data_IF_746967969233
#
_entry.id   IF_746967969233
#
_cell.length_a   1.000
_cell.length_b   1.000
_cell.length_c   1.000
_cell.angle_alpha   90.00
_cell.angle_beta   90.00
_cell.angle_gamma   90.00
#
_symmetry.space_group_name_H-M   'P 1'
#
loop_
_entity.id
_entity.type
_entity.pdbx_description
1 polymer ?
#
# COMPACT_ATOMS: atom_id res chain seq x y z
N UNK A 1 -15.51 38.44 -27.95
CA UNK A 1 -14.30 39.42 -26.69
C UNK A 1 -14.85 38.19 -25.34
N UNK A 2 -13.20 38.14 -25.28
CA UNK A 2 -12.80 37.56 -24.46
C UNK A 2 -13.05 36.06 -23.44
N UNK A 3 -12.43 35.29 -24.07
CA UNK A 3 -11.01 34.55 -23.27
C UNK A 3 -11.48 34.25 -21.76
N UNK A 4 -11.43 33.02 -21.33
CA UNK A 4 -11.53 32.92 -19.89
C UNK A 4 -10.37 31.81 -19.95
N UNK A 5 -9.06 31.84 -19.26
CA UNK A 5 -8.05 31.30 -19.27
C UNK A 5 -8.08 29.60 -18.51
N UNK A 6 -8.19 29.08 -19.36
CA UNK A 6 -7.12 27.32 -18.14
C UNK A 6 -6.04 27.09 -19.07
N UNK A 7 -5.38 27.60 -17.49
CA UNK A 7 -3.47 26.92 -17.03
C UNK A 7 -3.71 25.66 -17.80
N UNK A 8 -2.70 25.31 -18.94
CA UNK A 8 -2.04 24.28 -18.96
C UNK A 8 -1.07 24.05 -18.84
N UNK A 9 -1.21 22.71 -17.34
CA UNK A 9 -0.06 22.43 -16.83
C UNK A 9 0.65 21.42 -17.87
N UNK A 10 1.91 22.38 -18.24
CA UNK A 10 2.83 22.11 -19.09
C UNK A 10 3.92 20.82 -18.38
N UNK A 11 3.42 18.97 -18.15
CA UNK A 11 4.12 17.83 -17.64
C UNK A 11 5.49 17.98 -18.40
N UNK A 12 6.53 17.76 -17.25
CA UNK A 12 7.85 18.14 -17.95
C UNK A 12 8.11 16.76 -18.19
N UNK A 13 8.76 16.36 -19.59
CA UNK A 13 8.98 15.67 -20.25
C UNK A 13 10.12 15.03 -20.32
N UNK A 14 10.62 14.01 -19.32
CA UNK A 14 11.89 13.59 -19.18
C UNK A 14 12.34 12.38 -20.77
N UNK A 15 13.18 12.84 -21.38
CA UNK A 15 13.94 12.43 -22.34
C UNK A 15 14.63 10.98 -22.44
N UNK A 16 14.29 10.10 -22.79
CA UNK A 16 15.18 8.74 -22.59
C UNK A 16 14.84 7.77 -24.15
N UNK A 17 16.36 7.22 -24.53
CA UNK A 17 16.84 6.70 -25.61
C UNK A 17 16.96 4.78 -25.08
N UNK A 18 16.43 4.30 -26.16
CA UNK A 18 16.14 3.05 -26.25
C UNK A 18 17.40 1.98 -25.60
N UNK A 19 18.23 1.42 -24.93
CA UNK A 19 19.00 0.59 -24.58
C UNK A 19 19.50 -0.06 -25.65
N UNK A 20 18.57 -0.60 -26.76
CA UNK A 20 18.49 -1.60 -27.75
C UNK A 20 19.63 -1.02 -28.85
N UNK A 21 20.00 -0.06 -28.90
CA UNK A 21 21.15 0.50 -30.63
C UNK A 21 22.17 -0.19 -31.14
N UNK A 22 22.54 -1.02 -29.84
CA UNK A 22 24.18 -1.80 -30.29
C UNK A 22 23.97 -3.25 -30.42
N UNK A 23 22.64 -3.87 -31.14
CA UNK A 23 22.20 -4.84 -31.67
C UNK A 23 21.71 -5.15 -33.06
N UNK A 24 22.84 -4.34 -33.75
CA UNK A 24 22.64 -5.35 -35.14
C UNK A 24 22.22 -6.74 -35.20
N UNK A 25 21.35 -7.17 -35.66
CA UNK A 25 20.68 -8.22 -36.00
C UNK A 25 19.31 -8.74 -35.99
N UNK A 26 18.28 -7.79 -35.18
CA UNK A 26 16.83 -8.18 -34.83
C UNK A 26 15.49 -7.80 -35.78
N UNK A 27 15.52 -8.37 -37.27
CA UNK A 27 14.70 -8.11 -37.89
C UNK A 27 13.14 -8.12 -36.92
N UNK A 28 12.37 -7.23 -36.93
CA UNK A 28 11.51 -7.39 -36.65
C UNK A 28 10.91 -5.39 -37.16
N UNK A 29 10.03 -5.64 -38.11
CA UNK A 29 9.66 -4.83 -39.25
C UNK A 29 8.06 -4.51 -38.61
N UNK A 30 7.52 -3.82 -37.80
CA UNK A 30 6.07 -3.65 -37.27
C UNK A 30 5.67 -2.15 -37.94
N UNK A 31 4.02 -2.00 -38.37
CA UNK A 31 3.98 -1.17 -39.08
C UNK A 31 4.23 0.21 -38.82
N UNK A 32 4.39 1.33 -39.95
CA UNK A 32 4.17 2.65 -39.86
C UNK A 32 2.91 2.96 -40.21
N UNK A 33 2.71 3.95 -39.16
CA UNK A 33 1.98 4.94 -39.92
C UNK A 33 1.45 5.90 -38.04
N UNK A 34 2.58 6.50 -37.67
CA UNK A 34 1.75 7.84 -36.50
C UNK A 34 3.58 8.27 -36.90
N UNK A 35 2.90 9.79 -36.51
CA UNK A 35 4.09 11.07 -36.99
C UNK A 35 5.11 10.64 -35.31
N UNK A 36 6.38 10.19 -36.35
CA UNK A 36 7.54 9.88 -35.85
C UNK A 36 7.96 10.53 -34.45
N UNK A 37 7.80 10.55 -33.31
CA UNK A 37 8.87 11.63 -32.24
C UNK A 37 10.19 11.48 -32.21
N UNK A 38 10.85 11.78 -33.25
CA UNK A 38 12.30 12.91 -33.39
C UNK A 38 13.28 11.10 -32.66
N UNK A 39 13.04 10.03 -33.89
CA UNK A 39 13.71 9.08 -33.88
C UNK A 39 14.36 8.05 -32.67
N UNK A 40 14.21 8.91 -31.07
CA UNK A 40 15.04 8.72 -30.01
C UNK A 40 14.54 8.61 -28.53
N UNK A 41 13.01 9.37 -29.01
CA UNK A 41 12.44 9.29 -27.07
C UNK A 41 11.10 7.85 -27.12
N UNK A 42 11.95 7.43 -26.00
CA UNK A 42 10.98 5.95 -25.33
C UNK A 42 9.97 6.89 -24.23
N UNK A 43 9.07 6.29 -24.70
CA UNK A 43 8.04 6.59 -23.33
C UNK A 43 8.77 5.63 -21.58
N UNK A 44 9.03 6.35 -20.91
CA UNK A 44 8.80 5.77 -19.57
C UNK A 44 8.68 4.67 -18.90
N UNK A 45 7.14 4.01 -19.76
CA UNK A 45 6.77 2.95 -19.18
C UNK A 45 7.39 1.68 -20.04
N UNK A 46 7.76 2.18 -21.51
CA UNK A 46 7.99 1.23 -22.45
C UNK A 46 9.70 1.07 -21.74
N UNK A 47 10.35 2.18 -21.38
CA UNK A 47 11.82 2.00 -21.04
C UNK A 47 11.94 1.21 -19.56
N UNK A 48 10.87 1.24 -19.01
CA UNK A 48 10.82 0.56 -17.28
C UNK A 48 10.89 -1.04 -17.85
N UNK A 49 9.67 -1.63 -18.65
CA UNK A 49 9.30 -2.36 -18.89
C UNK A 49 10.76 -3.49 -20.05
N UNK A 50 11.68 -2.50 -21.02
CA UNK A 50 12.87 -3.02 -21.60
C UNK A 50 13.52 -3.46 -20.36
N UNK A 51 14.03 -2.33 -19.30
CA UNK A 51 14.98 -2.86 -18.31
C UNK A 51 14.73 -3.99 -17.10
N UNK A 52 13.57 -4.06 -17.15
CA UNK A 52 12.75 -5.17 -16.23
C UNK A 52 12.48 -6.72 -16.97
N UNK A 53 12.89 -6.75 -18.02
CA UNK A 53 13.62 -7.71 -19.29
C UNK A 53 14.39 -8.07 -19.27
N UNK A 54 15.65 -7.08 -19.12
CA UNK A 54 16.74 -7.58 -18.67
C UNK A 54 17.51 -8.21 -17.79
N UNK A 55 16.92 -7.18 -16.86
CA UNK A 55 17.35 -7.74 -15.32
C UNK A 55 17.11 -8.95 -14.99
N UNK A 56 15.99 -9.92 -14.60
CA UNK A 56 15.79 -11.34 -14.29
C UNK A 56 16.73 -12.38 -15.19
N UNK A 57 17.27 -11.69 -16.18
CA UNK A 57 18.38 -12.91 -17.22
C UNK A 57 19.55 -12.85 -16.56
N UNK A 58 19.58 -13.91 -15.82
CA UNK A 58 21.34 -14.37 -15.24
C UNK A 58 22.37 -14.67 -15.98
N UNK A 59 22.21 -14.12 -17.61
CA UNK A 59 23.02 -14.29 -18.48
C UNK A 59 24.15 -12.75 -18.52
N UNK A 60 23.42 -12.07 -17.49
CA UNK A 60 23.77 -10.12 -17.81
C UNK A 60 24.44 -10.20 -16.42
N UNK A 61 25.71 -9.56 -16.54
CA UNK A 61 26.25 -9.06 -15.22
C UNK A 61 25.70 -7.97 -14.65
N UNK A 62 25.48 -7.71 -13.11
CA UNK A 62 24.84 -6.34 -12.79
C UNK A 62 25.32 -5.41 -12.82
N UNK A 63 26.53 -5.00 -13.11
CA UNK A 63 27.69 -3.95 -13.54
C UNK A 63 26.74 -3.39 -15.18
N UNK A 64 27.12 -4.59 -15.71
CA UNK A 64 26.72 -4.43 -17.13
C UNK A 64 25.25 -3.72 -17.44
N UNK A 65 24.38 -4.02 -16.89
CA UNK A 65 22.78 -3.74 -17.01
C UNK A 65 22.74 -2.79 -15.88
N UNK A 66 23.61 -2.11 -15.06
CA UNK A 66 23.77 -1.06 -14.48
C UNK A 66 24.16 0.12 -15.63
N UNK A 67 25.12 -0.39 -16.27
CA UNK A 67 26.12 0.85 -17.37
C UNK A 67 24.96 0.97 -18.35
N UNK A 68 24.61 -0.05 -19.12
CA UNK A 68 23.25 -0.06 -20.12
C UNK A 68 22.31 1.03 -19.42
N UNK A 69 21.84 0.77 -18.21
CA UNK A 69 20.70 1.56 -17.83
C UNK A 69 21.23 3.32 -17.78
N UNK A 70 22.44 3.62 -17.18
CA UNK A 70 22.77 4.56 -17.31
C UNK A 70 23.00 5.07 -18.97
N UNK A 71 23.34 4.18 -19.42
CA UNK A 71 23.78 4.61 -21.17
C UNK A 71 22.69 4.63 -21.86
N UNK A 72 21.61 4.57 -21.00
CA UNK A 72 20.25 4.53 -22.38
C UNK A 72 19.40 6.11 -21.77
N UNK A 73 19.72 6.83 -20.38
CA UNK A 73 18.95 7.68 -20.23
C UNK A 73 19.65 9.05 -20.96
N UNK A 74 18.88 9.99 -21.05
CA UNK A 74 19.47 11.39 -21.79
C UNK A 74 18.28 12.27 -20.92
N UNK A 75 19.29 13.76 -21.27
CA UNK A 75 18.53 14.97 -20.88
C UNK A 75 18.37 15.08 -19.37
N UNK A 76 17.00 15.17 -18.96
CA UNK A 76 16.96 15.13 -17.62
C UNK A 76 16.69 14.27 -16.97
N UNK A 77 16.44 13.13 -17.48
CA UNK A 77 16.46 11.95 -17.05
C UNK A 77 17.97 11.30 -16.28
N UNK A 78 18.86 11.61 -17.52
CA UNK A 78 20.22 11.28 -17.51
C UNK A 78 20.66 12.50 -15.85
N UNK A 79 20.12 13.32 -15.99
CA UNK A 79 20.42 14.56 -14.76
C UNK A 79 19.97 14.09 -13.48
N UNK A 80 19.01 13.68 -13.46
CA UNK A 80 18.25 12.69 -12.08
C UNK A 80 19.32 11.86 -11.72
N UNK A 81 19.35 10.84 -12.54
CA UNK A 81 20.17 9.58 -12.12
C UNK A 81 21.72 9.87 -11.55
N UNK A 82 22.30 10.92 -12.12
CA UNK A 82 24.00 11.49 -11.42
C UNK A 82 23.47 11.99 -10.66
N UNK A 83 22.44 12.60 -9.75
CA UNK A 83 21.86 12.98 -8.63
C UNK A 83 21.61 12.03 -7.50
N UNK A 84 21.70 11.03 -8.01
CA UNK A 84 21.43 9.63 -7.01
C UNK A 84 22.96 9.40 -6.63
N UNK A 85 24.43 9.70 -7.19
CA UNK A 85 25.30 9.66 -7.03
C UNK A 85 26.06 8.07 -7.35
N UNK A 86 27.11 8.21 -7.41
CA UNK A 86 28.05 6.98 -7.99
C UNK A 86 27.70 5.39 -7.76
N UNK A 87 27.15 4.84 -6.80
CA UNK A 87 26.70 4.20 -5.24
C UNK A 87 25.38 3.66 -5.64
N UNK A 88 24.39 4.03 -6.83
CA UNK A 88 23.16 4.17 -7.37
C UNK A 88 23.28 2.59 -8.16
N UNK A 89 22.07 1.89 -7.14
CA UNK A 89 21.55 0.92 -8.31
C UNK A 89 20.80 0.83 -9.35
N UNK A 90 20.43 -0.04 -10.24
CA UNK A 90 19.51 -0.24 -11.03
C UNK A 90 17.90 -0.20 -10.66
N UNK A 91 17.77 -0.45 -9.56
CA UNK A 91 16.34 -0.29 -8.82
C UNK A 91 16.64 0.74 -8.14
N UNK A 92 17.66 1.41 -7.54
CA UNK A 92 17.11 2.67 -7.04
C UNK A 92 17.00 3.81 -8.11
N UNK A 93 18.06 3.44 -9.38
CA UNK A 93 16.97 4.65 -10.28
C UNK A 93 15.83 4.21 -10.97
N UNK A 94 15.40 2.95 -11.03
CA UNK A 94 13.58 2.83 -11.25
C UNK A 94 13.53 3.54 -10.59
N UNK A 95 12.87 3.12 -8.84
CA UNK A 95 12.35 3.85 -7.65
C UNK A 95 12.08 5.03 -7.88
N UNK A 96 13.63 5.97 -8.21
CA UNK A 96 13.30 7.37 -8.17
C UNK A 96 12.68 7.65 -9.71
N UNK A 97 12.64 7.07 -10.94
CA UNK A 97 12.05 7.31 -11.50
C UNK A 97 10.62 6.87 -11.82
N UNK A 98 10.01 6.13 -11.27
CA UNK A 98 8.47 5.36 -10.74
C UNK A 98 7.97 6.75 -9.88
N UNK A 99 8.93 7.53 -9.21
CA UNK A 99 8.72 8.90 -8.04
C UNK A 99 8.24 10.01 -8.91
N UNK A 100 9.02 9.85 -10.27
CA UNK A 100 8.97 11.41 -11.13
C UNK A 100 8.17 10.88 -12.23
N UNK A 101 7.90 10.12 -13.08
CA UNK A 101 7.39 10.00 -14.14
C UNK A 101 6.01 8.56 -14.05
N UNK A 102 6.13 7.77 -13.00
CA UNK A 102 5.10 6.80 -12.64
C UNK A 102 4.02 7.15 -12.78
N UNK A 103 2.75 6.93 -12.62
CA UNK A 103 1.17 7.42 -12.24
C UNK A 103 0.90 7.96 -11.27
N UNK A 104 0.37 8.96 -11.08
CA UNK A 104 0.64 10.16 -10.43
C UNK A 104 -1.07 10.17 -9.71
N UNK A 105 -1.90 9.96 -10.86
CA UNK A 105 -2.96 9.94 -11.67
C UNK A 105 -4.03 9.09 -10.08
N UNK A 106 -4.90 9.95 -9.46
CA UNK A 106 -6.09 9.27 -9.14
C UNK A 106 -6.72 7.82 -10.09
N UNK A 107 -6.77 6.87 -8.92
CA UNK A 107 -7.50 5.93 -10.31
C UNK A 107 -8.73 5.94 -10.37
N UNK A 108 -9.69 6.75 -9.51
CA UNK A 108 -11.06 7.42 -10.16
C UNK A 108 -10.76 8.21 -11.06
N UNK A 109 -10.14 9.11 -11.50
CA UNK A 109 -9.74 10.00 -12.43
C UNK A 109 -9.40 9.31 -14.12
N UNK A 110 -8.50 7.97 -14.09
CA UNK A 110 -7.84 6.87 -14.62
C UNK A 110 -9.43 6.42 -15.26
N UNK A 111 -10.06 6.15 -14.26
CA UNK A 111 -11.44 5.50 -14.80
C UNK A 111 -12.58 6.63 -15.08
N UNK A 112 -12.66 7.42 -15.14
CA UNK A 112 -12.93 8.95 -15.78
C UNK A 112 -12.58 8.98 -16.89
N UNK A 113 -11.10 9.09 -17.01
CA UNK A 113 -10.54 9.07 -18.44
C UNK A 113 -11.55 7.77 -19.60
N UNK A 114 -11.09 6.87 -18.90
CA UNK A 114 -11.74 5.58 -19.78
C UNK A 114 -13.40 6.03 -20.37
N UNK A 115 -13.90 6.31 -19.69
CA UNK A 115 -15.65 6.50 -19.93
C UNK A 115 -15.97 7.64 -20.69
N UNK A 116 -14.92 8.80 -20.87
CA UNK A 116 -14.98 9.61 -21.18
C UNK A 116 -14.31 9.81 -22.80
N UNK A 117 -13.42 8.89 -22.81
CA UNK A 117 -12.62 8.72 -23.68
C UNK A 117 -13.20 8.49 -25.58
N UNK A 118 -12.87 9.19 -26.37
CA UNK A 118 -13.50 8.79 -27.51
C UNK A 118 -12.31 8.98 -29.00
N UNK A 119 -12.61 8.19 -29.96
CA UNK A 119 -11.80 8.64 -31.21
C UNK A 119 -11.38 9.90 -31.28
N UNK A 120 -10.22 10.78 -31.58
CA UNK A 120 -10.08 11.87 -31.69
C UNK A 120 -10.39 12.31 -33.25
N UNK A 121 -10.57 13.50 -33.88
CA UNK A 121 -10.80 13.42 -35.55
C UNK A 121 -8.87 13.32 -35.87
N UNK A 122 -9.38 12.86 -37.23
CA UNK A 122 -7.75 12.08 -37.73
C UNK A 122 -7.28 11.31 -36.82
N UNK A 123 -7.57 10.63 -36.03
CA UNK A 123 -6.96 9.13 -35.38
C UNK A 123 -7.36 8.31 -36.26
N UNK A 124 -6.53 7.43 -36.74
CA UNK A 124 -7.34 5.90 -37.07
C UNK A 124 -7.69 4.92 -36.07
N UNK A 125 -8.16 4.20 -36.26
CA UNK A 125 -8.53 2.94 -35.99
C UNK A 125 -7.78 2.51 -34.50
N UNK A 126 -6.76 1.77 -35.34
CA UNK A 126 -5.43 1.10 -34.70
C UNK A 126 -4.85 2.47 -33.72
N UNK A 127 -4.99 3.40 -33.65
CA UNK A 127 -3.96 4.07 -33.08
C UNK A 127 -5.26 4.73 -31.91
N UNK A 128 -6.30 4.80 -32.12
CA UNK A 128 -7.49 4.98 -30.77
C UNK A 128 -7.43 3.47 -29.86
N UNK A 129 -7.37 2.68 -30.62
CA UNK A 129 -7.26 1.21 -29.75
C UNK A 129 -6.32 1.26 -28.82
N UNK A 130 -5.04 1.01 -29.37
CA UNK A 130 -3.99 0.83 -28.46
C UNK A 130 -4.10 2.30 -27.52
N UNK A 131 -4.44 3.47 -27.46
CA UNK A 131 -5.04 4.34 -26.45
C UNK A 131 -5.74 3.76 -26.01
N UNK A 132 -6.91 3.48 -26.18
CA UNK A 132 -7.82 2.62 -25.11
C UNK A 132 -7.71 1.92 -24.43
N UNK A 133 -6.61 0.80 -24.92
CA UNK A 133 -6.28 -0.23 -23.98
C UNK A 133 -5.32 0.55 -22.92
N UNK A 134 -4.44 1.62 -23.12
CA UNK A 134 -2.93 1.56 -22.58
C UNK A 134 -4.23 2.91 -21.08
N UNK A 135 -5.01 3.07 -21.31
CA UNK A 135 -5.73 3.76 -20.60
C UNK A 135 -6.81 2.62 -19.71
N UNK A 136 -7.27 1.29 -20.33
CA UNK A 136 -7.92 0.25 -19.93
C UNK A 136 -6.88 -0.69 -18.82
N UNK A 137 -5.79 -0.78 -19.05
CA UNK A 137 -4.51 -1.27 -18.64
C UNK A 137 -4.16 -0.77 -16.77
N UNK A 138 -4.06 0.91 -17.26
CA UNK A 138 -3.73 1.49 -16.25
C UNK A 138 -4.98 1.72 -14.93
N UNK A 139 -5.92 1.13 -15.88
CA UNK A 139 -7.72 1.44 -14.77
C UNK A 139 -7.95 0.04 -14.13
N UNK A 140 -7.49 -1.27 -15.16
CA UNK A 140 -7.32 -2.65 -14.24
C UNK A 140 -6.67 -2.71 -13.17
N UNK A 141 -4.91 -1.55 -12.55
CA UNK A 141 -4.76 -1.70 -11.49
C UNK A 141 -5.66 -1.42 -10.44
N UNK A 142 -6.18 0.18 -10.90
CA UNK A 142 -7.11 0.72 -10.07
C UNK A 142 -8.12 -0.26 -9.27
N UNK A 143 -8.99 -1.06 -10.46
CA UNK A 143 -10.02 -2.17 -10.31
C UNK A 143 -9.13 -2.94 -9.16
N UNK A 144 -8.09 -3.34 -9.71
CA UNK A 144 -7.52 -4.61 -8.49
C UNK A 144 -7.54 -4.49 -6.92
N UNK A 145 -6.71 -2.60 -7.15
CA UNK A 145 -6.58 -2.17 -6.06
C UNK A 145 -7.64 -2.14 -4.92
N UNK A 146 -8.87 -1.49 -5.60
CA UNK A 146 -10.39 -1.37 -5.30
C UNK A 146 -10.85 -2.52 -4.93
N UNK A 147 -11.03 -3.46 -5.27
CA UNK A 147 -11.13 -5.00 -5.31
C UNK A 147 -10.55 -5.47 -3.60
N UNK A 148 -8.87 -4.95 -3.55
CA UNK A 148 -8.21 -5.53 -2.47
C UNK A 148 -9.22 -4.59 -1.68
N UNK A 149 -9.26 -3.26 -1.23
CA UNK A 149 -9.62 -2.69 -0.50
C UNK A 149 -10.67 -3.13 -0.22
N UNK A 150 -11.57 -2.94 -0.78
CA UNK A 150 -12.87 -3.76 -0.89
C UNK A 150 -13.26 -5.12 -0.16
N UNK A 151 -12.20 -6.00 0.04
CA UNK A 151 -12.18 -7.15 0.82
C UNK A 151 -12.58 -7.32 2.63
N UNK A 152 -12.93 -8.50 3.05
CA UNK A 152 -13.26 -8.33 4.51
C UNK A 152 -11.60 -8.51 5.05
N UNK A 153 -11.37 -7.81 6.38
CA UNK A 153 -10.54 -7.75 6.85
C UNK A 153 -9.62 -9.56 7.33
N UNK A 154 -10.65 -10.71 7.70
CA UNK A 154 -10.05 -11.72 7.65
C UNK A 154 -9.48 -12.48 6.49
N UNK A 155 -9.77 -11.75 5.37
CA UNK A 155 -9.76 -12.44 4.35
C UNK A 155 -8.27 -11.52 3.87
N UNK A 156 -8.14 -10.40 3.84
CA UNK A 156 -7.24 -9.80 3.69
C UNK A 156 -5.84 -10.00 4.63
N UNK A 157 -5.86 -10.27 5.68
CA UNK A 157 -4.60 -10.89 6.58
C UNK A 157 -4.22 -11.84 6.56
N UNK A 158 -4.65 -12.93 5.81
CA UNK A 158 -4.46 -14.22 5.02
C UNK A 158 -4.17 -14.42 4.16
N UNK A 159 -4.40 -13.58 3.06
CA UNK A 159 -4.62 -13.23 1.40
C UNK A 159 -3.04 -12.13 1.46
N UNK A 160 -2.94 -11.60 2.02
CA UNK A 160 -1.69 -10.13 1.85
C UNK A 160 -0.73 -10.15 0.57
N UNK A 161 -0.33 -11.62 0.84
CA UNK A 161 1.18 -11.91 0.44
C UNK A 161 0.80 -12.09 -1.34
N UNK A 162 -0.73 -12.61 -1.81
CA UNK A 162 -1.30 -13.00 -3.18
C UNK A 162 -1.21 -11.34 -3.79
N UNK A 163 -2.07 -10.94 -3.24
CA UNK A 163 -2.25 -9.11 -3.72
C UNK A 163 -0.97 -8.78 -4.01
N UNK A 164 -0.36 -8.75 -3.53
CA UNK A 164 1.48 -8.66 -3.65
C UNK A 164 2.60 -9.19 -5.23
N UNK A 165 1.56 -10.54 -5.31
CA UNK A 165 2.46 -11.36 -6.18
C UNK A 165 1.72 -11.22 -7.48
N UNK A 166 0.37 -11.66 -7.33
CA UNK A 166 -0.58 -11.58 -8.69
C UNK A 166 -0.90 -9.99 -9.20
N UNK A 167 -0.20 -9.56 -10.22
CA UNK A 167 -0.47 -8.79 -10.75
C UNK A 167 -2.01 -8.98 -11.61
N UNK A 168 -2.22 -9.59 -12.24
CA UNK A 168 -3.52 -10.42 -13.15
C UNK A 168 -4.66 -9.95 -11.87
N UNK A 169 -6.12 -9.75 -12.51
CA UNK A 169 -6.91 -9.61 -12.12
C UNK A 169 -7.45 -10.47 -11.97
N UNK A 170 -7.80 -11.04 -12.75
CA UNK A 170 -8.73 -12.56 -12.44
C UNK A 170 -8.21 -13.56 -12.08
N UNK A 171 -7.02 -13.68 -12.01
CA UNK A 171 -5.81 -14.67 -11.27
C UNK A 171 -6.16 -13.79 -9.83
N UNK A 172 -6.34 -12.63 -9.61
CA UNK A 172 -6.37 -12.98 -7.91
C UNK A 172 -7.66 -13.07 -7.33
N UNK A 173 -9.07 -12.57 -8.73
CA UNK A 173 -10.00 -13.08 -7.92
C UNK A 173 -10.31 -14.65 -7.85
N UNK A 174 -9.67 -15.12 -8.78
CA UNK A 174 -9.96 -16.75 -8.59
C UNK A 174 -9.20 -17.61 -7.17
N UNK A 175 -7.58 -16.72 -6.96
CA UNK A 175 -7.53 -17.52 -5.55
C UNK A 175 -8.18 -16.50 -4.98
N UNK A 176 -8.55 -15.28 -4.57
CA UNK A 176 -9.56 -14.98 -3.14
C UNK A 176 -10.61 -15.65 -3.38
N UNK A 177 -11.90 -16.26 -4.19
CA UNK A 177 -13.00 -17.25 -4.35
C UNK A 177 -12.34 -18.49 -3.19
N UNK A 178 -10.98 -18.95 -3.41
CA UNK A 178 -10.38 -20.07 -2.99
C UNK A 178 -10.09 -19.86 -1.75
N UNK A 179 -9.70 -18.61 -1.08
CA UNK A 179 -9.67 -18.43 0.29
C UNK A 179 -10.68 -18.48 0.90
N UNK A 180 -11.90 -17.71 0.01
CA UNK A 180 -12.74 -17.73 0.68
C UNK A 180 -13.83 -19.24 1.02
N UNK A 181 -13.11 -20.17 -0.04
CA UNK A 181 -14.08 -21.37 -0.03
C UNK A 181 -13.21 -21.72 1.21
N UNK A 182 -11.95 -21.95 1.56
CA UNK A 182 -11.59 -22.82 2.19
C UNK A 182 -11.65 -21.86 4.18
N UNK A 183 -11.86 -21.33 3.80
CA UNK A 183 -12.30 -20.49 5.08
C UNK A 183 -13.58 -20.82 5.49
N UNK A 184 -14.73 -21.60 4.85
CA UNK A 184 -16.30 -21.57 5.14
C UNK A 184 -15.96 -23.50 5.05
N UNK A 185 -14.97 -23.88 4.50
CA UNK A 185 -15.11 -26.02 4.73
C UNK A 185 -13.96 -26.36 5.80
N UNK A 186 -13.25 -25.43 5.96
CA UNK A 186 -12.43 -25.44 6.93
C UNK A 186 -12.25 -25.98 8.33
N UNK A 187 -12.32 -27.57 9.06
CA UNK A 187 -13.44 -27.60 10.19
C UNK A 187 -12.57 -26.21 11.11
N UNK A 188 -13.04 -25.12 11.76
CA UNK A 188 -12.27 -24.51 13.32
C UNK A 188 -12.05 -25.82 13.99
N UNK A 189 -10.24 -25.59 13.81
CA UNK A 189 -9.57 -26.49 14.74
C UNK A 189 -9.80 -25.93 16.53
N UNK A 190 -10.08 -26.42 17.32
CA UNK A 190 -10.49 -25.19 18.28
C UNK A 190 -9.63 -25.15 18.69
N UNK A 191 -9.03 -23.30 18.72
CA UNK A 191 -8.25 -22.97 18.94
C UNK A 191 -7.39 -23.51 20.75
N UNK A 192 -6.98 -24.34 21.00
CA UNK A 192 -6.27 -24.50 22.11
C UNK A 192 -6.49 -23.65 23.18
N UNK A 193 -7.24 -22.95 23.87
CA UNK A 193 -7.25 -21.81 24.63
C UNK A 193 -6.03 -22.99 25.76
N UNK A 194 -4.56 -22.12 25.56
CA UNK A 194 -4.35 -22.73 26.92
C UNK A 194 -4.60 -21.61 27.83
N UNK A 195 -5.02 -23.04 28.65
CA UNK A 195 -5.30 -21.98 29.98
C UNK A 195 -4.28 -22.63 30.81
N UNK A 196 -3.39 -21.61 30.85
CA UNK A 196 -2.16 -21.68 31.38
C UNK A 196 -2.49 -22.71 32.65
N UNK A 197 -1.93 -23.92 32.75
CA UNK A 197 -2.62 -24.97 33.75
C UNK A 197 -1.34 -24.38 35.08
N UNK A 198 -1.92 -23.37 36.09
CA UNK A 198 -1.85 -22.76 37.07
C UNK A 198 -1.91 -23.97 37.93
N UNK A 199 -0.76 -24.89 38.59
CA UNK A 199 -0.91 -25.82 39.18
C UNK A 199 -2.08 -25.30 40.83
N UNK A 200 -3.32 -25.75 40.89
CA UNK A 200 -4.05 -25.73 42.43
C UNK A 200 -3.23 -25.38 43.82
N UNK A 201 -2.05 -25.84 43.51
CA UNK A 201 -1.07 -25.76 44.86
C UNK A 201 -0.12 -24.02 44.67
N UNK A 202 0.13 -23.65 43.77
CA UNK A 202 0.29 -22.21 43.59
C UNK A 202 -0.74 -21.32 43.95
N UNK A 203 -2.20 -21.39 43.34
CA UNK A 203 -3.11 -20.66 43.63
C UNK A 203 -4.09 -21.03 45.24
N UNK A 204 -3.34 -21.94 45.57
CA UNK A 204 -3.62 -21.68 47.16
C UNK A 204 -2.80 -21.37 48.01
N UNK A 205 -1.18 -21.66 47.50
CA UNK A 205 -0.20 -21.12 47.49
C UNK A 205 -0.21 -19.21 47.89
N UNK A 206 -0.44 -18.30 46.65
CA UNK A 206 -0.74 -17.34 46.40
C UNK A 206 -1.97 -16.39 47.09
N UNK A 207 -3.30 -17.64 47.73
CA UNK A 207 -3.79 -17.42 48.91
C UNK A 207 -3.56 -17.22 49.86
N UNK A 208 -2.36 -18.08 50.48
CA UNK A 208 -2.12 -17.85 51.84
C UNK A 208 -1.19 -16.74 51.82
N UNK A 209 -0.03 -16.52 50.65
CA UNK A 209 0.24 -15.16 50.91
C UNK A 209 -0.35 -13.82 50.77
N UNK A 210 -1.34 -13.80 50.47
CA UNK A 210 -2.61 -12.69 50.43
C UNK A 210 -3.20 -12.56 51.77
N UNK A 211 -3.70 -13.46 52.19
CA UNK A 211 -3.85 -13.63 54.00
C UNK A 211 -2.71 -12.99 54.95
N UNK A 212 -1.57 -13.83 54.78
CA UNK A 212 -0.24 -13.28 55.67
C UNK A 212 -0.57 -11.91 54.96
N UNK A 213 -0.12 -11.30 54.22
CA UNK A 213 -0.13 -9.83 54.15
C UNK A 213 -1.14 -8.98 54.65
N UNK A 214 -2.42 -9.28 54.04
CA UNK A 214 -3.19 -8.63 54.79
C UNK A 214 -3.39 -8.52 56.58
N UNK A 215 -2.89 -9.48 57.13
CA UNK A 215 -2.52 -9.80 58.62
C UNK A 215 -1.95 -8.62 58.48
N UNK A 216 -0.30 -8.81 58.15
CA UNK A 216 0.60 -7.77 58.64
C UNK A 216 0.04 -6.32 58.24
N UNK A 217 -0.81 -5.96 57.22
CA UNK A 217 -1.66 -4.50 56.97
C UNK A 217 -2.25 -4.34 58.02
N UNK A 218 -2.95 -4.85 58.60
CA UNK A 218 -3.97 -4.99 59.90
C UNK A 218 -3.16 -4.85 61.29
N UNK A 219 -1.78 -5.55 61.71
CA UNK A 219 -0.74 -5.36 62.53
C UNK A 219 -0.42 -4.00 62.49
N UNK A 220 -0.08 -3.47 60.79
CA UNK A 220 0.76 -2.29 61.00
C UNK A 220 -0.26 -1.20 60.95
N UNK A 221 -1.93 -1.10 61.00
CA UNK A 221 -2.54 -0.11 61.10
C UNK A 221 -2.66 0.05 62.60
N UNK A 222 -2.60 -1.29 63.19
CA UNK A 222 -3.05 -1.72 64.61
C UNK A 222 -1.74 -0.03 65.59
N UNK A 223 -1.02 0.07 65.08
CA UNK A 223 0.00 0.22 65.27
C UNK A 223 0.56 2.09 65.67
N UNK A 224 -0.48 2.74 64.94
CA UNK A 224 -0.61 4.64 65.16
C UNK A 224 -0.56 4.83 66.74
N UNK A 225 0.34 5.64 67.10
CA UNK A 225 1.02 6.52 68.53
C UNK A 225 -0.31 7.28 68.54
N UNK A 226 -1.60 7.35 70.18
CA UNK A 226 -2.55 8.44 69.80
C UNK A 226 -1.58 9.95 69.74
N UNK A 227 -2.11 10.77 68.88
CA UNK A 227 -1.50 11.99 69.22
C UNK A 227 -2.84 12.87 69.27
N UNK A 228 -2.78 13.39 70.78
CA UNK A 228 -3.67 14.42 71.63
C UNK A 228 -4.96 15.65 70.39
N UNK A 229 -6.29 15.73 71.23
CA UNK A 229 -6.66 16.50 71.00
C UNK A 229 -7.14 17.85 71.04
N UNK A 230 -7.04 18.73 70.19
CA UNK A 230 -7.24 20.26 70.17
C UNK A 230 -8.47 20.67 69.14
N UNK A 231 -9.66 20.91 69.53
CA UNK A 231 -10.43 21.83 69.55
C UNK A 231 -10.99 22.12 67.74
N UNK A 232 -12.39 22.04 67.71
CA UNK A 232 -12.95 22.83 66.82
C UNK A 232 -13.68 22.43 65.69
N UNK A 233 -15.53 22.50 66.34
CA UNK A 233 -16.55 22.63 65.79
C UNK A 233 -16.64 23.35 64.09
N UNK A 234 -18.16 22.53 64.00
CA UNK A 234 -19.40 22.70 63.26
C UNK A 234 -18.57 22.49 61.47
N UNK A 235 -19.32 22.03 60.70
CA UNK A 235 -20.48 21.21 60.75
C UNK A 235 -20.89 21.06 59.31
N UNK A 236 -21.89 19.90 59.21
CA UNK A 236 -23.36 20.09 58.22
C UNK A 236 -23.32 19.29 56.80
N UNK A 237 -23.97 18.02 57.10
CA UNK A 237 -24.51 17.33 56.49
C UNK A 237 -24.46 17.64 55.00
N UNK A 238 -23.98 16.44 53.97
CA UNK A 238 -25.19 16.45 53.18
C UNK A 238 -24.61 14.80 52.05
N UNK A 239 -26.22 14.08 52.97
CA UNK A 239 -26.87 13.24 51.90
C UNK A 239 -26.59 12.59 50.79
N UNK A 240 -26.50 11.10 50.70
CA UNK A 240 -26.58 9.99 49.81
C UNK A 240 -27.15 10.61 48.65
N UNK A 241 -26.62 10.07 47.65
CA UNK A 241 -27.31 10.14 46.38
C UNK A 241 -26.64 8.60 45.54
N UNK A 242 -27.74 7.25 45.57
CA UNK A 242 -26.78 6.47 44.76
C UNK A 242 -28.00 6.77 43.28
N UNK A 243 -27.09 6.33 42.16
CA UNK A 243 -27.87 6.05 40.95
C UNK A 243 -28.69 5.98 40.31
N UNK A 244 -29.80 6.48 39.18
CA UNK A 244 -30.88 5.79 38.40
C UNK A 244 -30.06 5.76 36.86
N UNK A 245 -30.87 4.40 36.72
CA UNK A 245 -30.36 3.24 35.44
C UNK A 245 -31.37 4.16 34.53
N UNK A 246 -31.24 3.99 33.06
CA UNK A 246 -31.48 4.84 31.89
C UNK A 246 -32.45 4.24 31.64
N UNK A 247 -32.85 5.34 30.31
CA UNK A 247 -34.40 4.69 29.40
C UNK A 247 -34.11 5.66 27.74
N UNK A 248 -34.71 4.94 26.83
CA UNK A 248 -34.30 5.61 25.30
C UNK A 248 -35.21 6.03 24.59
N UNK A 249 -34.35 6.36 23.83
CA UNK A 249 -35.15 7.05 22.29
C UNK A 249 -35.57 8.26 21.94
N UNK A 250 -35.16 9.27 21.04
CA UNK A 250 -35.96 9.43 19.88
C UNK A 250 -35.17 10.02 18.88
N UNK A 251 -35.05 9.24 17.69
CA UNK A 251 -34.58 9.26 16.35
C UNK A 251 -35.33 10.94 15.67
N UNK A 252 -34.79 11.41 15.08
CA UNK A 252 -35.13 12.45 13.77
C UNK A 252 -34.35 12.51 12.95
#
# INVERSE_FOLDING_TARGET
MKNGDRTRYKGARGKFSCPCKNAENFGFQWCAAAKQPKDSEASYELWKFEVNCVKPDAAYDRHAVLEAVRRSLRGEAARVAMRLGVNATADSIISKFDSLYGTVRGGEDLLADVYAAKQQDGEDVATWSCRLEDLWAKAAEVLRCRFWKGLVQPLRDRSGHKFTTINDFDELRRIMRQFEWTSDHQPRKPTATTKAAQSVDEVTALKAQLYQLQREMAEMIGRQPDDDPAKGRRGTQRRSKQPHPPQPARTR
#
